data_IF_934411003995
#
_entry.id   IF_934411003995
#
_cell.length_a   1.000
_cell.length_b   1.000
_cell.length_c   1.000
_cell.angle_alpha   90.00
_cell.angle_beta   90.00
_cell.angle_gamma   90.00
#
_symmetry.space_group_name_H-M   'P 1'
#
loop_
_entity.id
_entity.type
_entity.pdbx_description
1 polymer ?
#
# COMPACT_ATOMS: atom_id res chain seq x y z
N UNK A 1 3.65 -1.88 34.32
CA UNK A 1 3.22 -0.57 33.67
C UNK A 1 2.39 -1.40 32.15
N UNK A 2 1.23 -0.84 31.99
CA UNK A 2 0.22 -1.82 30.55
C UNK A 2 0.77 -2.07 29.71
N UNK A 3 1.16 -3.16 28.98
CA UNK A 3 1.45 -3.37 28.11
C UNK A 3 0.09 -2.07 27.09
N UNK A 4 0.97 -1.49 25.97
CA UNK A 4 0.23 -0.89 24.99
C UNK A 4 0.21 -1.37 23.56
N UNK A 5 0.54 -2.53 23.32
CA UNK A 5 0.62 -3.26 21.91
C UNK A 5 -0.29 -3.97 21.55
N UNK A 6 -1.12 -4.35 21.04
CA UNK A 6 -2.27 -4.95 21.04
C UNK A 6 -2.30 -5.52 19.55
N UNK A 7 -1.95 -6.79 19.09
CA UNK A 7 -1.85 -7.30 17.85
C UNK A 7 -2.28 -8.48 17.50
N UNK A 8 -3.14 -8.48 16.07
CA UNK A 8 -4.13 -9.09 15.74
C UNK A 8 -3.15 -10.44 15.29
N UNK A 9 -3.97 -11.65 15.41
CA UNK A 9 -2.91 -12.70 15.24
C UNK A 9 -3.56 -13.27 13.83
N UNK A 10 -4.62 -12.75 13.55
CA UNK A 10 -4.49 -13.11 11.82
C UNK A 10 -3.82 -12.50 10.59
N UNK A 11 -2.79 -10.98 10.89
CA UNK A 11 -2.08 -10.53 10.01
C UNK A 11 -0.64 -11.29 9.99
N UNK A 12 -0.16 -12.36 10.94
CA UNK A 12 0.55 -13.04 11.17
C UNK A 12 1.54 -12.25 10.96
N UNK A 13 2.04 -11.23 12.15
CA UNK A 13 3.18 -10.86 12.40
C UNK A 13 4.06 -11.51 13.49
N UNK A 14 5.03 -11.25 13.03
CA UNK A 14 6.03 -11.87 14.30
C UNK A 14 6.25 -11.65 15.37
N UNK A 15 6.63 -12.53 15.98
CA UNK A 15 7.28 -11.51 17.34
C UNK A 15 8.36 -11.98 17.97
N UNK A 16 9.45 -11.27 18.11
CA UNK A 16 10.68 -11.18 18.68
C UNK A 16 10.93 -10.60 19.70
N UNK A 17 11.87 -11.54 21.08
CA UNK A 17 12.28 -10.76 22.01
C UNK A 17 13.26 -10.69 22.16
N UNK A 18 13.77 -9.55 22.78
CA UNK A 18 15.63 -9.82 22.42
C UNK A 18 15.73 -8.42 24.17
N UNK A 19 16.65 -8.36 24.73
CA UNK A 19 16.40 -8.42 26.40
C UNK A 19 15.57 -7.75 26.76
N UNK A 20 15.29 -6.23 26.94
CA UNK A 20 13.53 -5.81 27.37
C UNK A 20 12.83 -5.35 26.54
N UNK A 21 13.04 -5.91 25.11
CA UNK A 21 12.33 -5.30 24.06
C UNK A 21 11.50 -6.26 23.34
N UNK A 22 10.12 -5.85 23.47
CA UNK A 22 9.22 -7.22 22.45
C UNK A 22 8.80 -6.08 21.04
N UNK A 23 9.37 -6.81 20.01
CA UNK A 23 9.38 -6.23 18.78
C UNK A 23 8.51 -7.41 18.02
N UNK A 24 7.45 -6.39 17.03
CA UNK A 24 6.24 -6.79 16.34
C UNK A 24 6.93 -6.47 14.81
N UNK A 25 6.85 -7.64 13.99
CA UNK A 25 7.36 -7.11 12.58
C UNK A 25 6.57 -8.35 11.62
N UNK A 26 6.40 -7.17 10.62
CA UNK A 26 5.88 -7.91 9.75
C UNK A 26 6.72 -7.45 8.30
N UNK A 27 7.12 -8.30 7.43
CA UNK A 27 7.42 -8.45 6.57
C UNK A 27 8.17 -9.89 5.98
N UNK A 28 8.87 -10.15 4.48
CA UNK A 28 9.53 -11.19 4.13
C UNK A 28 10.46 -12.18 5.45
N UNK A 29 10.25 -13.46 5.51
CA UNK A 29 11.30 -14.17 6.41
C UNK A 29 12.78 -13.77 6.23
N UNK A 30 13.27 -13.40 4.75
CA UNK A 30 14.87 -13.43 4.99
C UNK A 30 15.25 -11.73 5.57
N UNK A 31 14.03 -11.04 5.57
CA UNK A 31 14.18 -10.09 5.93
C UNK A 31 13.99 -9.60 7.61
N UNK A 32 13.04 -10.63 7.94
CA UNK A 32 13.32 -10.87 9.75
C UNK A 32 14.30 -11.08 10.32
N UNK A 33 15.24 -12.07 9.87
CA UNK A 33 16.32 -12.24 10.45
C UNK A 33 17.66 -11.15 10.60
N UNK A 34 17.42 -10.20 9.19
CA UNK A 34 18.19 -8.71 9.80
C UNK A 34 17.67 -7.89 10.50
N UNK A 35 16.26 -8.09 10.89
CA UNK A 35 15.99 -6.78 11.72
C UNK A 35 16.13 -7.88 13.31
N UNK A 36 16.26 -9.11 13.21
CA UNK A 36 16.09 -10.05 14.55
C UNK A 36 17.78 -9.75 15.01
N UNK A 37 18.80 -9.88 13.84
CA UNK A 37 20.09 -9.37 14.57
C UNK A 37 20.58 -8.57 14.38
N UNK A 38 19.77 -7.11 14.25
CA UNK A 38 20.23 -5.84 14.40
C UNK A 38 19.48 -5.72 16.07
N UNK A 39 18.45 -6.12 16.28
CA UNK A 39 18.01 -5.97 17.24
C UNK A 39 18.59 -6.80 18.83
N UNK A 40 19.33 -7.99 18.57
CA UNK A 40 19.59 -9.02 19.40
C UNK A 40 20.82 -8.08 19.97
N UNK A 41 21.68 -7.44 19.05
CA UNK A 41 22.74 -7.13 19.41
C UNK A 41 22.13 -5.43 20.16
N UNK A 42 21.10 -4.80 20.56
CA UNK A 42 21.24 -3.44 21.03
C UNK A 42 19.92 -3.76 22.55
N UNK A 43 21.03 -3.62 23.43
CA UNK A 43 20.35 -3.60 24.94
C UNK A 43 19.65 -2.28 25.25
N UNK A 44 19.62 -0.91 24.64
CA UNK A 44 19.15 0.10 24.74
C UNK A 44 18.97 0.45 23.55
N UNK A 45 17.40 0.80 23.46
CA UNK A 45 16.62 1.25 21.99
C UNK A 45 16.35 2.52 22.35
N UNK A 46 17.04 3.79 21.81
CA UNK A 46 16.36 4.99 21.68
C UNK A 46 15.88 5.36 20.65
N UNK A 47 15.36 6.52 20.58
CA UNK A 47 14.78 7.06 18.91
C UNK A 47 15.84 7.62 17.87
N UNK A 48 17.02 7.57 18.34
CA UNK A 48 18.28 8.42 17.35
C UNK A 48 18.51 6.60 16.73
N UNK A 49 18.70 5.68 17.50
CA UNK A 49 19.41 4.29 16.99
C UNK A 49 17.46 3.77 16.38
N UNK A 50 16.67 3.71 17.01
CA UNK A 50 15.75 3.17 15.56
C UNK A 50 15.81 4.15 14.60
N UNK A 51 15.58 5.09 14.80
CA UNK A 51 15.66 5.98 13.00
C UNK A 51 16.76 5.69 12.28
N UNK A 52 17.62 5.46 13.16
CA UNK A 52 19.38 5.37 11.83
C UNK A 52 18.77 3.68 11.45
N UNK A 53 18.48 2.87 12.33
CA UNK A 53 18.15 1.63 11.96
C UNK A 53 17.16 1.61 11.00
N UNK A 54 15.88 2.01 11.02
CA UNK A 54 14.49 2.38 9.71
C UNK A 54 14.90 2.78 8.47
N UNK A 55 15.99 3.94 8.52
CA UNK A 55 16.60 4.12 7.39
C UNK A 55 17.52 3.37 6.10
N UNK A 56 17.86 2.51 7.35
CA UNK A 56 18.57 1.93 6.42
C UNK A 56 17.94 0.46 5.54
N UNK A 57 16.48 0.13 5.76
CA UNK A 57 15.92 -0.74 5.57
C UNK A 57 15.25 -0.33 4.31
N UNK A 58 15.70 -0.96 2.74
CA UNK A 58 15.16 -0.77 1.40
C UNK A 58 13.96 -2.09 1.24
N UNK A 59 12.99 -2.27 2.14
CA UNK A 59 11.94 -3.60 1.76
C UNK A 59 10.74 -2.79 2.54
N UNK A 60 9.85 -3.90 1.92
CA UNK A 60 8.46 -3.56 3.04
C UNK A 60 8.63 -3.81 4.20
N UNK A 61 8.11 -3.39 5.12
CA UNK A 61 7.81 -3.60 6.53
C UNK A 61 7.22 -2.77 7.54
N UNK A 62 5.88 -3.09 8.74
CA UNK A 62 5.99 -2.56 9.47
C UNK A 62 6.08 -3.37 11.10
N UNK A 63 7.03 -2.41 11.75
CA UNK A 63 7.91 -2.47 13.02
C UNK A 63 7.15 -1.76 13.95
N UNK A 64 7.08 -2.47 15.34
CA UNK A 64 6.16 -2.01 16.35
C UNK A 64 7.27 -2.71 17.44
N UNK A 65 7.75 -1.89 17.93
CA UNK A 65 8.91 -1.96 19.67
C UNK A 65 8.21 -1.47 20.42
N UNK A 66 8.31 -2.03 21.84
CA UNK A 66 7.34 -1.76 23.23
C UNK A 66 8.95 -2.69 24.07
N UNK A 67 9.47 -1.11 24.84
CA UNK A 67 10.17 -1.72 25.55
C UNK A 67 9.42 -0.58 27.66
N UNK A 68 9.90 -1.19 28.49
CA UNK A 68 9.76 -0.59 30.08
C UNK A 68 9.07 1.09 29.66
N UNK A 69 10.07 1.89 28.65
CA UNK A 69 9.86 3.47 28.96
C UNK A 69 9.18 4.01 27.69
N UNK A 70 9.18 2.85 26.09
CA UNK A 70 8.74 3.42 25.27
C UNK A 70 7.91 2.54 24.08
N UNK A 71 7.02 3.08 23.51
CA UNK A 71 6.65 1.98 22.18
C UNK A 71 7.18 3.39 20.96
N UNK A 72 7.94 2.28 19.90
CA UNK A 72 8.29 3.05 18.58
C UNK A 72 7.27 1.88 17.77
N UNK A 73 7.47 3.15 16.80
CA UNK A 73 6.50 2.29 15.60
C UNK A 73 6.91 2.98 14.02
N UNK A 74 7.33 2.15 12.99
CA UNK A 74 7.66 2.34 11.99
C UNK A 74 6.93 1.59 10.82
N UNK A 75 6.76 2.36 9.78
CA UNK A 75 6.22 1.83 8.47
C UNK A 75 6.80 2.27 7.54
N UNK A 76 6.97 1.38 6.20
CA UNK A 76 7.96 1.82 4.72
C UNK A 76 7.30 2.94 4.64
N UNK A 77 8.45 3.12 3.18
CA UNK A 77 8.10 4.46 2.20
C UNK A 77 6.25 4.03 1.51
N UNK A 78 6.23 3.44 1.95
CA UNK A 78 4.41 3.00 0.97
C UNK A 78 3.39 2.38 1.64
N UNK A 79 4.11 2.77 2.96
CA UNK A 79 3.24 1.79 4.05
C UNK A 79 2.01 0.57 3.80
N UNK A 80 2.97 -0.63 3.57
CA UNK A 80 2.38 -1.68 3.29
C UNK A 80 2.18 -2.54 3.98
N UNK A 81 2.41 -2.05 5.01
CA UNK A 81 2.46 -3.02 6.48
C UNK A 81 1.55 -2.20 7.30
N UNK A 82 0.67 -1.72 7.76
CA UNK A 82 -0.06 -0.39 8.14
C UNK A 82 -0.23 -0.88 9.77
N UNK A 83 -0.17 0.37 10.79
CA UNK A 83 0.02 0.44 11.83
C UNK A 83 -0.75 1.74 12.40
N UNK A 84 -1.49 1.33 13.46
CA UNK A 84 -2.67 2.23 13.70
C UNK A 84 -2.68 1.80 15.57
N UNK A 85 -2.61 3.76 15.87
CA UNK A 85 -2.47 4.34 17.02
C UNK A 85 -3.57 4.94 17.91
N UNK A 86 -4.19 4.89 19.35
CA UNK A 86 -5.46 5.70 19.44
C UNK A 86 -4.50 6.90 20.15
N UNK A 87 -5.69 7.75 20.57
CA UNK A 87 -5.42 9.10 21.45
C UNK A 87 -4.62 8.23 22.95
N UNK A 88 -4.73 7.10 23.28
CA UNK A 88 -4.88 6.64 24.80
C UNK A 88 -3.27 5.84 24.88
N UNK A 89 -2.64 6.28 23.56
CA UNK A 89 -1.20 5.46 23.06
C UNK A 89 -1.14 3.99 22.99
N UNK A 90 -2.49 3.46 22.39
CA UNK A 90 -2.07 2.19 22.37
C UNK A 90 -1.85 1.78 20.91
N UNK A 91 -1.49 0.69 20.30
CA UNK A 91 -0.61 0.72 19.30
C UNK A 91 -1.06 -0.98 18.97
N UNK A 92 -1.60 -0.85 17.13
CA UNK A 92 -1.75 -2.17 17.08
C UNK A 92 -1.77 -2.28 15.69
N UNK A 93 -1.10 -3.57 15.23
CA UNK A 93 -1.48 -4.09 13.55
C UNK A 93 -2.66 -4.17 12.80
N UNK A 94 -4.18 -3.41 13.51
CA UNK A 94 -5.70 -3.66 13.49
C UNK A 94 -6.29 -2.31 13.91
N UNK A 95 -7.37 -1.84 13.57
CA UNK A 95 -7.83 -0.49 13.48
C UNK A 95 -8.72 -0.73 14.44
N UNK A 96 -9.59 -1.83 14.61
CA UNK A 96 -10.47 -2.81 14.47
C UNK A 96 -10.14 -3.07 16.32
N UNK A 97 -9.08 -3.56 16.68
CA UNK A 97 -8.48 -3.82 18.18
C UNK A 97 -8.34 -2.44 18.85
N UNK A 98 -8.35 -1.25 18.22
CA UNK A 98 -8.05 0.39 18.74
C UNK A 98 -9.28 0.76 19.24
N UNK A 99 -10.42 0.23 18.59
CA UNK A 99 -11.83 0.86 18.90
C UNK A 99 -12.30 0.77 20.81
N UNK A 100 -12.24 1.64 20.78
CA UNK A 100 -12.85 1.95 22.03
C UNK A 100 -14.55 2.01 22.27
N UNK A 101 -15.09 2.48 21.33
CA UNK A 101 -16.46 3.04 21.12
C UNK A 101 -16.90 3.07 19.61
N UNK A 102 -18.33 2.44 19.28
CA UNK A 102 -18.55 2.43 18.04
C UNK A 102 -18.90 3.92 17.29
N UNK A 103 -18.15 4.73 17.84
CA UNK A 103 -18.24 6.29 17.28
C UNK A 103 -17.92 6.73 16.13
N UNK A 104 -18.21 6.43 14.72
CA UNK A 104 -18.04 6.98 13.09
C UNK A 104 -17.50 8.32 12.99
N UNK A 105 -16.29 8.48 12.52
CA UNK A 105 -15.89 9.39 11.93
C UNK A 105 -16.55 10.12 11.04
N UNK A 106 -17.72 10.70 11.00
CA UNK A 106 -18.66 11.22 9.91
C UNK A 106 -17.81 11.91 8.92
N UNK A 107 -16.83 12.81 9.20
CA UNK A 107 -16.12 13.20 7.87
C UNK A 107 -15.46 12.53 7.08
N UNK A 108 -14.65 11.44 8.02
CA UNK A 108 -14.05 10.33 7.19
C UNK A 108 -14.68 9.28 6.52
N UNK A 109 -15.72 8.96 7.00
CA UNK A 109 -17.47 8.48 6.59
C UNK A 109 -17.87 9.33 4.82
N UNK A 110 -17.49 10.48 5.28
CA UNK A 110 -17.85 11.29 3.80
C UNK A 110 -16.53 11.59 2.85
N UNK A 111 -15.72 11.30 2.87
CA UNK A 111 -14.50 10.72 2.35
C UNK A 111 -14.20 9.51 1.71
N UNK A 112 -14.51 8.83 2.47
CA UNK A 112 -14.72 7.13 2.25
C UNK A 112 -15.62 6.88 1.27
N UNK A 113 -16.68 7.79 1.35
CA UNK A 113 -17.89 7.73 0.19
C UNK A 113 -17.64 8.38 -0.98
N UNK A 114 -16.74 9.63 -1.10
CA UNK A 114 -16.58 10.04 -2.21
C UNK A 114 -15.13 9.70 -2.75
N UNK A 115 -14.11 8.99 -2.41
CA UNK A 115 -12.71 8.92 -2.44
C UNK A 115 -13.02 7.07 -2.36
N UNK A 116 -13.37 6.11 -1.82
CA UNK A 116 -13.07 4.75 -1.70
C UNK A 116 -12.28 4.64 -0.18
N UNK A 117 -11.52 5.51 -0.06
CA UNK A 117 -10.68 5.17 1.12
C UNK A 117 -10.51 6.98 2.16
N UNK A 118 -9.78 6.80 3.47
CA UNK A 118 -9.75 7.83 4.26
C UNK A 118 -7.71 8.12 3.84
N UNK A 119 -8.05 9.45 3.83
CA UNK A 119 -6.85 10.45 3.43
C UNK A 119 -5.71 10.84 4.27
N UNK A 120 -5.03 10.88 5.05
CA UNK A 120 -4.04 11.19 5.85
C UNK A 120 -4.15 9.97 6.89
N UNK A 121 -4.08 10.40 8.30
CA UNK A 121 -3.95 9.83 9.58
C UNK A 121 -5.36 9.64 10.05
N UNK A 122 -6.53 9.60 9.12
CA UNK A 122 -7.64 9.53 10.11
C UNK A 122 -8.29 7.83 9.61
N UNK A 123 -9.11 7.65 10.30
CA UNK A 123 -9.77 6.22 9.81
C UNK A 123 -11.06 6.82 10.06
N UNK A 124 -12.17 5.34 9.38
CA UNK A 124 -13.48 5.85 9.83
C UNK A 124 -14.02 5.89 11.02
N UNK A 125 -13.28 5.64 12.31
CA UNK A 125 -13.95 5.35 13.48
C UNK A 125 -13.16 6.45 14.55
N UNK A 126 -13.71 7.54 14.94
CA UNK A 126 -12.93 8.70 16.31
C UNK A 126 -12.20 7.84 16.86
N UNK A 127 -10.84 8.88 17.08
CA UNK A 127 -9.65 8.38 18.28
C UNK A 127 -8.60 7.71 17.77
N UNK A 128 -9.00 6.90 16.51
CA UNK A 128 -8.38 5.74 16.03
C UNK A 128 -7.68 6.25 14.50
N UNK A 129 -6.23 6.30 14.49
CA UNK A 129 -5.21 7.42 13.75
C UNK A 129 -4.53 6.06 13.25
N UNK A 130 -3.87 6.12 11.51
CA UNK A 130 -2.85 5.37 11.14
C UNK A 130 -1.76 6.19 10.87
N UNK A 131 -0.62 5.06 10.50
CA UNK A 131 0.91 5.98 10.70
C UNK A 131 1.04 6.02 9.14
N UNK A 132 1.40 7.35 8.43
CA UNK A 132 1.28 7.36 7.60
C UNK A 132 2.77 6.86 7.17
N UNK A 133 2.80 6.53 5.41
CA UNK A 133 3.86 6.27 5.07
C UNK A 133 5.53 6.96 5.20
N UNK A 134 6.57 6.36 5.23
CA UNK A 134 7.83 7.04 5.79
C UNK A 134 7.75 7.38 7.20
N UNK A 135 7.12 7.57 8.03
CA UNK A 135 7.23 7.98 9.25
C UNK A 135 7.32 6.87 10.37
N UNK A 136 8.34 7.34 11.86
CA UNK A 136 8.06 6.96 12.82
C UNK A 136 7.40 7.59 14.05
N UNK A 137 7.06 6.85 14.36
CA UNK A 137 6.40 7.41 16.02
C UNK A 137 6.67 6.93 17.13
N UNK A 138 6.91 7.65 18.23
CA UNK A 138 7.54 7.27 19.46
C UNK A 138 6.74 7.84 20.28
N UNK A 139 5.74 6.88 21.36
CA UNK A 139 5.09 7.13 22.76
C UNK A 139 6.19 7.20 23.71
N UNK A 140 6.55 8.07 24.79
CA UNK A 140 7.28 8.10 25.98
C UNK A 140 5.74 7.29 26.93
N UNK A 141 5.62 6.24 27.54
CA UNK A 141 4.84 6.02 28.21
C UNK A 141 4.14 6.28 29.47
N UNK A 142 5.41 7.23 30.66
CA UNK A 142 4.93 7.76 31.65
C UNK A 142 4.04 8.40 31.43
N UNK A 143 4.17 9.55 30.23
CA UNK A 143 2.94 10.66 30.10
C UNK A 143 2.26 10.74 29.18
N UNK A 144 1.62 9.85 28.32
CA UNK A 144 2.14 9.65 26.77
C UNK A 144 2.43 10.46 25.97
N UNK A 145 3.58 11.13 25.80
CA UNK A 145 4.10 12.26 24.48
C UNK A 145 4.24 11.44 23.64
N UNK A 146 3.90 11.84 22.67
CA UNK A 146 4.25 11.22 20.95
C UNK A 146 5.09 12.32 20.72
N UNK A 147 6.29 11.73 19.81
CA UNK A 147 6.78 12.28 18.97
C UNK A 147 6.71 11.57 17.55
N UNK A 148 6.48 12.16 16.55
CA UNK A 148 6.58 12.05 15.32
C UNK A 148 7.86 12.29 14.05
N UNK A 149 8.27 11.68 13.73
CA UNK A 149 9.37 11.94 12.86
C UNK A 149 9.18 11.16 11.19
N UNK A 150 9.30 11.98 10.50
CA UNK A 150 9.47 11.56 8.74
C UNK A 150 10.62 10.91 8.15
N UNK A 151 10.46 10.51 8.08
CA UNK A 151 12.09 9.35 7.79
C UNK A 151 12.64 9.78 6.26
N UNK A 152 11.10 9.78 5.38
CA UNK A 152 11.15 9.43 3.98
C UNK A 152 9.93 10.27 3.27
N UNK A 153 9.86 11.14 2.25
CA UNK A 153 8.94 11.98 1.56
C UNK A 153 9.45 11.46 -0.16
N UNK A 154 8.19 11.06 -0.56
CA UNK A 154 8.58 11.30 -1.93
C UNK A 154 8.21 12.95 -2.40
N UNK A 155 9.27 13.38 -2.94
CA UNK A 155 9.51 14.52 -3.54
C UNK A 155 10.09 14.41 -4.95
N UNK A 156 9.21 14.30 -6.34
CA UNK A 156 9.21 14.31 -7.44
C UNK A 156 10.47 15.72 -7.47
N UNK A 157 11.52 15.41 -8.06
CA UNK A 157 12.96 16.72 -8.22
C UNK A 157 12.69 16.51 -10.34
N UNK A 158 12.00 17.94 -10.71
CA UNK A 158 11.97 18.51 -11.46
C UNK A 158 12.98 18.68 -12.51
N UNK A 159 14.06 19.20 -11.84
CA UNK A 159 15.23 20.40 -12.48
C UNK A 159 16.34 18.83 -13.04
N UNK A 160 16.01 18.02 -12.88
CA UNK A 160 16.89 17.34 -13.58
C UNK A 160 16.87 16.68 -14.63
N UNK A 161 17.68 16.93 -15.80
CA UNK A 161 17.76 16.17 -17.16
C UNK A 161 16.84 14.98 -17.08
N UNK A 162 16.47 13.96 -17.69
CA UNK A 162 15.98 13.06 -17.63
C UNK A 162 17.53 11.87 -18.66
N UNK A 163 17.75 11.03 -18.55
CA UNK A 163 18.01 9.78 -18.79
C UNK A 163 17.60 8.55 -18.59
N UNK A 164 17.60 8.49 -20.20
CA UNK A 164 17.06 6.77 -20.25
C UNK A 164 17.99 6.30 -19.99
N UNK A 165 19.36 5.66 -20.13
CA UNK A 165 20.40 4.88 -19.58
C UNK A 165 19.85 5.15 -17.77
N UNK A 166 19.72 6.08 -17.08
CA UNK A 166 19.70 6.05 -15.91
C UNK A 166 18.62 5.28 -15.47
N UNK A 167 16.92 5.47 -16.03
CA UNK A 167 16.05 5.07 -15.82
C UNK A 167 16.06 3.78 -16.34
N UNK A 168 17.06 2.87 -17.48
CA UNK A 168 17.34 1.54 -17.45
C UNK A 168 17.62 0.69 -16.67
N UNK A 169 19.07 1.40 -16.18
CA UNK A 169 20.04 1.33 -14.60
C UNK A 169 18.59 0.94 -13.40
N UNK A 170 18.39 1.86 -13.55
CA UNK A 170 17.40 1.91 -11.95
C UNK A 170 16.53 0.54 -12.17
N UNK A 171 14.92 0.55 -13.20
CA UNK A 171 14.38 -0.60 -13.67
C UNK A 171 15.20 -2.36 -13.50
N UNK A 172 16.32 -2.24 -14.17
CA UNK A 172 17.21 -3.57 -13.83
C UNK A 172 17.54 -3.96 -12.46
N UNK A 173 17.92 -2.97 -11.62
CA UNK A 173 18.36 -3.30 -10.54
C UNK A 173 17.37 -3.69 -9.66
N UNK A 174 15.62 -2.93 -9.85
CA UNK A 174 14.30 -3.05 -9.18
C UNK A 174 14.31 -4.55 -9.77
N UNK A 175 14.04 -5.09 -10.84
CA UNK A 175 13.36 -6.28 -11.22
C UNK A 175 14.73 -7.42 -11.35
N UNK A 176 16.12 -7.23 -10.53
CA UNK A 176 16.62 -8.10 -10.05
C UNK A 176 16.71 -8.56 -8.33
N UNK A 177 16.04 -7.49 -8.51
CA UNK A 177 15.79 -7.65 -6.53
C UNK A 177 14.71 -8.25 -6.80
N UNK A 178 13.73 -7.91 -7.16
CA UNK A 178 12.24 -8.94 -7.76
C UNK A 178 12.43 -10.41 -8.04
N UNK A 179 13.20 -10.71 -8.53
CA UNK A 179 13.75 -12.30 -8.83
C UNK A 179 14.72 -13.16 -7.58
N UNK A 180 15.39 -12.06 -7.11
CA UNK A 180 16.21 -12.49 -6.22
C UNK A 180 15.20 -12.87 -5.08
N UNK A 181 14.29 -12.05 -4.92
CA UNK A 181 13.20 -12.24 -3.65
C UNK A 181 12.38 -13.95 -4.20
N UNK A 182 11.85 -13.24 -5.63
CA UNK A 182 11.08 -14.69 -5.92
C UNK A 182 12.24 -16.26 -5.23
N UNK A 183 13.28 -16.38 -5.42
CA UNK A 183 14.24 -17.53 -5.06
C UNK A 183 13.68 -18.56 -5.88
N UNK A 184 13.51 -18.45 -7.00
CA UNK A 184 13.44 -19.79 -7.58
C UNK A 184 12.13 -19.86 -7.86
N UNK A 185 10.94 -19.53 -7.35
CA UNK A 185 9.48 -19.45 -7.13
C UNK A 185 8.87 -18.71 -8.67
N UNK A 186 7.93 -19.38 -9.16
CA UNK A 186 7.14 -19.14 -10.49
C UNK A 186 6.25 -17.74 -10.53
N UNK A 187 6.63 -16.82 -11.15
CA UNK A 187 6.36 -15.33 -10.86
C UNK A 187 4.73 -15.34 -12.16
N UNK A 188 3.94 -15.24 -11.26
CA UNK A 188 2.41 -14.92 -11.73
C UNK A 188 2.35 -13.03 -12.29
N UNK A 189 2.27 -13.27 -13.38
CA UNK A 189 2.39 -11.68 -13.87
C UNK A 189 0.46 -11.71 -14.34
N UNK A 190 -0.03 -10.65 -14.01
CA UNK A 190 -1.57 -10.57 -14.32
C UNK A 190 -1.31 -9.66 -15.30
N UNK A 191 -1.55 -10.23 -16.79
CA UNK A 191 -1.26 -9.33 -17.62
C UNK A 191 -2.67 -9.18 -18.77
N UNK A 192 -2.77 -7.97 -18.76
CA UNK A 192 -3.78 -7.22 -19.47
C UNK A 192 -3.40 -6.75 -21.08
N UNK A 193 -4.18 -5.59 -21.44
CA UNK A 193 -3.70 -5.74 -22.71
C UNK A 193 -3.14 -3.88 -22.66
N UNK A 194 -2.96 -3.97 -21.54
CA UNK A 194 -2.32 -2.34 -21.31
C UNK A 194 -0.27 -2.62 -21.24
N UNK A 195 0.18 -1.52 -20.95
CA UNK A 195 1.28 -0.95 -21.17
C UNK A 195 2.49 -1.76 -20.13
N UNK A 196 1.91 -1.27 -18.65
CA UNK A 196 2.14 -1.54 -17.47
C UNK A 196 2.74 -3.14 -17.21
N UNK A 197 1.35 -4.21 -17.46
CA UNK A 197 1.90 -5.17 -16.99
C UNK A 197 2.35 -5.77 -18.35
N UNK A 198 2.32 -5.83 -19.77
CA UNK A 198 3.17 -5.91 -20.54
C UNK A 198 5.08 -5.77 -19.99
N UNK A 199 5.24 -4.32 -20.02
CA UNK A 199 6.13 -3.88 -19.18
C UNK A 199 6.97 -5.00 -18.39
N UNK A 200 6.31 -5.54 -17.17
CA UNK A 200 6.77 -6.18 -16.40
C UNK A 200 6.85 -7.41 -16.91
N UNK A 201 5.67 -8.30 -17.54
CA UNK A 201 5.94 -9.71 -18.40
C UNK A 201 7.77 -9.34 -19.63
N UNK A 202 7.44 -8.49 -20.34
CA UNK A 202 8.77 -8.27 -21.17
C UNK A 202 10.00 -8.16 -20.13
N UNK A 203 9.92 -7.57 -19.18
CA UNK A 203 11.59 -7.42 -18.42
C UNK A 203 11.73 -8.44 -17.66
N UNK A 204 10.67 -9.01 -16.86
CA UNK A 204 11.31 -10.36 -16.50
C UNK A 204 11.48 -11.46 -17.86
N UNK A 205 11.36 -11.17 -19.12
CA UNK A 205 11.94 -12.35 -20.21
C UNK A 205 13.50 -11.91 -20.35
N UNK A 206 13.66 -10.43 -20.79
CA UNK A 206 14.33 -10.01 -21.04
C UNK A 206 15.76 -10.08 -20.08
N UNK A 207 15.82 -10.18 -18.58
CA UNK A 207 16.35 -10.72 -17.63
C UNK A 207 16.35 -12.31 -17.55
N UNK A 208 15.67 -12.97 -18.54
CA UNK A 208 16.12 -14.24 -18.59
C UNK A 208 15.55 -15.38 -17.70
N UNK A 209 14.35 -14.79 -16.41
CA UNK A 209 13.50 -15.43 -15.86
C UNK A 209 13.14 -16.52 -16.38
N UNK A 210 13.60 -17.62 -15.97
CA UNK A 210 12.30 -18.89 -16.60
C UNK A 210 10.78 -19.32 -16.39
N UNK A 211 10.74 -18.99 -14.58
CA UNK A 211 9.86 -19.45 -14.42
C UNK A 211 8.58 -18.08 -14.07
N UNK A 212 8.21 -18.10 -15.33
CA UNK A 212 7.72 -17.22 -15.70
C UNK A 212 6.04 -17.41 -15.97
N UNK A 213 4.68 -17.38 -15.38
CA UNK A 213 3.24 -17.41 -15.90
C UNK A 213 2.67 -15.90 -16.38
N UNK A 214 2.08 -16.13 -17.19
CA UNK A 214 0.72 -14.62 -17.19
C UNK A 214 -0.39 -15.31 -16.93
N UNK A 215 -1.18 -14.56 -16.41
CA UNK A 215 -2.72 -14.69 -16.27
C UNK A 215 -3.61 -13.74 -16.67
N UNK A 216 -4.54 -13.75 -17.18
CA UNK A 216 -5.38 -12.73 -17.62
C UNK A 216 -7.13 -13.55 -17.19
N UNK A 217 -7.93 -12.48 -17.02
CA UNK A 217 -8.82 -12.86 -16.36
C UNK A 217 -10.18 -11.62 -17.05
N UNK A 218 -11.52 -12.05 -16.61
CA UNK A 218 -12.50 -11.27 -16.84
C UNK A 218 -13.84 -12.33 -17.87
N UNK A 219 -14.06 -11.50 -18.72
CA UNK A 219 -15.15 -12.02 -19.67
C UNK A 219 -15.01 -12.83 -20.50
N UNK A 220 -15.23 -13.73 -20.91
CA UNK A 220 -14.53 -14.56 -22.36
C UNK A 220 -13.79 -14.10 -23.65
N UNK A 221 -13.84 -13.81 -24.14
CA UNK A 221 -13.42 -13.12 -25.39
C UNK A 221 -12.94 -11.26 -25.35
N UNK A 222 -12.83 -11.00 -24.30
CA UNK A 222 -12.75 -9.56 -23.91
C UNK A 222 -11.49 -8.94 -24.85
N UNK A 223 -10.92 -8.06 -25.61
CA UNK A 223 -10.29 -7.58 -26.28
C UNK A 223 -8.92 -7.48 -25.14
N UNK A 224 -8.97 -6.76 -23.88
CA UNK A 224 -7.09 -7.28 -23.39
C UNK A 224 -6.93 -8.50 -23.41
N UNK A 225 -7.90 -9.46 -22.70
CA UNK A 225 -7.48 -11.19 -22.66
C UNK A 225 -6.58 -11.57 -23.89
N UNK A 226 -7.71 -11.03 -25.34
CA UNK A 226 -7.18 -11.13 -26.86
C UNK A 226 -5.72 -10.95 -26.93
N UNK A 227 -5.44 -9.75 -26.36
CA UNK A 227 -4.31 -9.16 -26.92
C UNK A 227 -3.02 -9.40 -25.47
N UNK A 228 -3.67 -9.76 -24.29
CA UNK A 228 -2.70 -10.36 -23.62
C UNK A 228 -2.47 -11.96 -23.40
N UNK A 229 -3.38 -12.42 -24.45
CA UNK A 229 -3.12 -14.45 -24.85
C UNK A 229 -1.74 -13.79 -26.27
N UNK A 230 -1.58 -12.89 -27.00
CA UNK A 230 -1.04 -12.56 -28.61
C UNK A 230 0.63 -12.55 -28.06
N UNK A 231 0.53 -11.37 -26.61
CA UNK A 231 1.83 -10.83 -26.00
C UNK A 231 2.58 -11.93 -25.37
N UNK A 232 1.70 -12.74 -24.78
CA UNK A 232 2.45 -13.93 -24.03
C UNK A 232 2.59 -15.14 -24.84
N UNK A 233 2.33 -15.02 -26.12
CA UNK A 233 2.65 -15.92 -27.30
C UNK A 233 3.86 -15.56 -28.17
N UNK A 234 3.93 -14.01 -27.84
CA UNK A 234 4.96 -13.82 -28.80
C UNK A 234 6.20 -13.53 -27.73
N UNK A 235 6.43 -13.81 -26.42
CA UNK A 235 7.69 -13.74 -25.52
C UNK A 235 7.76 -15.31 -24.92
N UNK A 236 6.96 -16.44 -25.23
CA UNK A 236 6.90 -17.77 -25.49
C UNK A 236 7.03 -18.09 -23.82
N UNK A 237 5.75 -17.22 -23.17
CA UNK A 237 5.26 -17.40 -21.83
C UNK A 237 3.87 -17.89 -21.72
N UNK A 238 4.41 -18.89 -20.86
CA UNK A 238 2.58 -19.69 -20.74
C UNK A 238 1.82 -18.98 -20.27
N UNK A 239 0.61 -19.22 -20.82
CA UNK A 239 -0.60 -18.35 -20.40
C UNK A 239 -1.70 -19.11 -19.99
N UNK A 240 -2.48 -18.73 -18.78
CA UNK A 240 -3.30 -19.14 -18.62
C UNK A 240 -4.94 -18.07 -17.99
N UNK A 241 -6.35 -18.42 -18.60
CA UNK A 241 -6.91 -17.69 -18.86
C UNK A 241 -8.32 -17.95 -17.58
N UNK A 242 -8.82 -17.20 -16.89
CA UNK A 242 -9.83 -17.11 -15.43
C UNK A 242 -11.12 -16.75 -16.24
N UNK A 243 -12.02 -17.11 -16.69
CA UNK A 243 -13.27 -16.63 -16.83
C UNK A 243 -14.00 -16.24 -15.62
N UNK A 244 -14.39 -15.12 -15.91
CA UNK A 244 -15.55 -14.57 -15.11
C UNK A 244 -17.06 -14.94 -15.28
N UNK A 245 -17.47 -15.05 -14.91
CA UNK A 245 -18.95 -15.86 -14.64
C UNK A 245 -19.95 -14.50 -13.76
N UNK A 246 -21.22 -13.81 -14.63
CA UNK A 246 -22.19 -12.61 -14.15
C UNK A 246 -22.80 -13.59 -12.54
N UNK A 247 -23.09 -14.91 -12.87
CA UNK A 247 -23.83 -15.41 -12.03
C UNK A 247 -23.01 -15.75 -10.32
N UNK A 248 -21.86 -15.98 -10.92
CA UNK A 248 -20.87 -16.30 -9.99
C UNK A 248 -20.17 -15.45 -9.33
N UNK A 249 -20.31 -14.04 -9.96
CA UNK A 249 -19.49 -13.07 -9.20
C UNK A 249 -20.37 -12.32 -8.51
N UNK A 250 -21.72 -12.30 -8.91
CA UNK A 250 -23.09 -11.61 -7.96
C UNK A 250 -23.52 -12.78 -6.30
N UNK A 251 -22.97 -13.89 -6.79
CA UNK A 251 -22.90 -15.15 -5.74
C UNK A 251 -21.75 -14.83 -4.65
N UNK A 252 -20.69 -14.59 -5.42
CA UNK A 252 -19.44 -13.93 -4.42
C UNK A 252 -19.49 -13.10 -3.80
N UNK A 253 -19.91 -12.52 -4.43
CA UNK A 253 -20.26 -10.75 -4.10
C UNK A 253 -21.07 -10.58 -2.69
N UNK A 254 -22.30 -11.81 -2.31
CA UNK A 254 -22.98 -11.90 -1.09
C UNK A 254 -22.44 -12.79 -0.51
N UNK A 255 -21.17 -13.38 -0.84
CA UNK A 255 -20.65 -14.70 0.14
C UNK A 255 -20.09 -14.01 1.65
N UNK A 256 -19.54 -15.09 2.40
CA UNK A 256 -18.92 -14.73 3.74
C UNK A 256 -17.73 -14.80 3.48
N UNK A 257 -17.38 -15.60 2.55
CA UNK A 257 -15.80 -14.86 1.88
C UNK A 257 -15.52 -13.84 1.06
N UNK A 258 -16.23 -13.00 0.50
CA UNK A 258 -16.39 -11.77 0.20
C UNK A 258 -16.15 -11.13 1.67
N UNK A 259 -16.78 -11.52 2.55
CA UNK A 259 -17.01 -10.31 3.56
C UNK A 259 -15.80 -10.10 4.69
N UNK A 260 -15.12 -11.74 4.55
CA UNK A 260 -13.75 -11.84 5.56
C UNK A 260 -12.60 -10.92 4.46
N UNK A 261 -12.56 -11.25 3.17
CA UNK A 261 -11.67 -10.71 2.80
C UNK A 261 -12.05 -8.94 2.72
N UNK A 262 -12.88 -8.23 2.81
CA UNK A 262 -12.80 -6.95 3.10
C UNK A 262 -12.80 -6.76 4.48
N UNK A 263 -13.26 -7.50 5.76
CA UNK A 263 -12.52 -7.18 7.40
C UNK A 263 -11.04 -7.18 6.94
N UNK A 264 -10.60 -8.05 6.08
CA UNK A 264 -9.13 -8.41 6.44
C UNK A 264 -8.74 -7.32 5.90
N UNK A 265 -8.81 -6.80 4.71
CA UNK A 265 -8.38 -5.98 3.98
C UNK A 265 -8.17 -4.27 4.16
N UNK A 266 -10.09 -4.04 4.21
CA UNK A 266 -10.30 -2.34 4.74
C UNK A 266 -9.81 -1.55 6.05
N UNK A 267 -9.37 -2.76 7.04
CA UNK A 267 -8.89 -2.56 8.15
C UNK A 267 -9.41 -0.97 9.08
N UNK A 268 -10.95 -0.27 8.64
CA UNK A 268 -11.31 0.41 8.59
C UNK A 268 -11.00 2.33 7.89
N UNK A 269 -10.11 1.62 6.87
CA UNK A 269 -9.49 2.95 6.29
C UNK A 269 -9.81 2.90 4.63
N UNK A 270 -9.70 1.82 4.22
CA UNK A 270 -9.99 1.72 2.83
C UNK A 270 -11.18 0.68 2.13
N UNK A 271 -11.24 0.86 0.76
CA UNK A 271 -12.39 -0.39 0.04
C UNK A 271 -11.12 -1.03 -0.48
N UNK A 272 -11.11 -2.27 0.00
CA UNK A 272 -10.56 -2.99 -0.80
C UNK A 272 -10.66 -3.47 -2.25
N UNK A 273 -9.72 -3.90 -3.09
CA UNK A 273 -10.07 -4.05 -4.24
C UNK A 273 -10.58 -5.29 -5.05
N UNK A 274 -11.12 -5.38 -5.41
CA UNK A 274 -12.60 -6.64 -6.00
C UNK A 274 -12.46 -7.32 -7.48
N UNK A 275 -11.51 -6.68 -7.94
CA UNK A 275 -10.94 -6.91 -9.02
C UNK A 275 -10.63 -7.87 -9.41
N UNK A 276 -9.91 -8.91 -8.52
CA UNK A 276 -9.05 -9.65 -8.62
C UNK A 276 -9.52 -11.19 -7.66
N UNK A 277 -10.29 -10.48 -7.18
CA UNK A 277 -11.20 -11.59 -5.91
C UNK A 277 -11.55 -12.94 -6.56
N UNK A 278 -12.73 -13.02 -7.46
CA UNK A 278 -13.26 -13.47 -7.93
C UNK A 278 -11.94 -14.99 -8.55
N UNK A 279 -10.82 -13.79 -9.40
CA UNK A 279 -9.79 -14.87 -10.04
C UNK A 279 -8.91 -15.43 -8.67
N UNK A 280 -8.70 -14.43 -7.76
CA UNK A 280 -8.02 -15.33 -6.69
C UNK A 280 -8.56 -16.44 -5.84
N UNK A 281 -9.56 -16.34 -5.56
CA UNK A 281 -10.37 -17.01 -5.14
C UNK A 281 -10.18 -18.43 -5.67
N UNK A 282 -10.76 -18.18 -7.04
CA UNK A 282 -10.73 -19.57 -8.06
C UNK A 282 -9.32 -19.91 -7.82
N UNK A 283 -8.18 -19.35 -7.92
CA UNK A 283 -6.77 -20.12 -7.90
C UNK A 283 -5.98 -20.32 -6.24
N UNK A 284 -6.89 -19.77 -4.95
CA UNK A 284 -6.62 -20.07 -3.75
C UNK A 284 -6.85 -21.71 -3.98
N UNK A 285 -8.42 -21.86 -3.86
CA UNK A 285 -9.28 -23.12 -4.27
C UNK A 285 -8.68 -24.64 -5.04
N UNK A 286 -8.03 -24.25 -6.07
CA UNK A 286 -7.01 -24.75 -6.99
C UNK A 286 -5.49 -24.76 -6.23
N UNK A 287 -5.19 -24.60 -4.97
CA UNK A 287 -3.80 -24.34 -4.88
C UNK A 287 -3.04 -23.65 -5.65
N UNK A 288 -3.37 -22.86 -6.71
CA UNK A 288 -2.45 -22.61 -7.76
C UNK A 288 -1.48 -21.34 -7.53
N UNK A 289 -2.01 -21.05 -6.23
CA UNK A 289 -0.96 -20.12 -5.62
C UNK A 289 0.02 -20.79 -4.87
N UNK A 290 0.05 -21.56 -4.52
CA UNK A 290 1.25 -22.60 -3.46
C UNK A 290 2.27 -22.34 -4.10
N UNK A 291 3.84 -21.79 -3.28
CA UNK A 291 5.14 -21.55 -3.95
C UNK A 291 4.94 -20.44 -4.90
N UNK A 292 4.23 -19.74 -5.33
CA UNK A 292 4.12 -18.63 -6.25
C UNK A 292 4.16 -17.02 -5.76
N UNK A 293 4.75 -16.15 -6.76
CA UNK A 293 4.33 -15.09 -6.48
C UNK A 293 3.70 -14.66 -7.37
N UNK A 294 2.68 -13.53 -7.10
CA UNK A 294 1.90 -12.52 -8.06
C UNK A 294 2.51 -11.00 -8.48
N UNK A 295 2.47 -10.43 -9.39
CA UNK A 295 2.71 -9.44 -9.98
C UNK A 295 1.99 -9.00 -10.46
N UNK A 296 1.16 -7.58 -10.10
CA UNK A 296 0.35 -7.03 -11.19
C UNK A 296 1.00 -5.30 -11.55
N UNK A 297 0.42 -4.92 -12.50
CA UNK A 297 0.93 -3.16 -13.57
C UNK A 297 0.18 -2.47 -12.15
N UNK A 298 -0.84 -2.48 -11.23
CA UNK A 298 -1.38 -1.54 -10.90
C UNK A 298 -0.95 -0.09 -10.32
N UNK A 299 0.29 -0.03 -9.87
CA UNK A 299 0.98 0.81 -9.68
C UNK A 299 1.68 1.77 -10.94
N UNK A 300 1.63 1.41 -11.89
CA UNK A 300 2.15 1.86 -13.50
C UNK A 300 2.08 3.18 -13.52
N UNK A 301 0.56 3.57 -13.35
CA UNK A 301 0.20 4.48 -13.67
C UNK A 301 0.22 5.78 -12.95
N UNK A 302 0.85 5.43 -11.50
CA UNK A 302 1.16 6.38 -10.78
C UNK A 302 2.93 7.04 -10.81
N UNK A 303 3.72 6.13 -11.58
CA UNK A 303 4.79 6.41 -11.92
C UNK A 303 4.96 7.00 -13.08
N UNK A 304 4.21 6.42 -14.41
CA UNK A 304 3.77 7.07 -15.62
C UNK A 304 3.06 8.69 -15.19
N UNK A 305 2.66 9.15 -14.44
CA UNK A 305 1.93 10.19 -14.59
C UNK A 305 0.58 10.35 -15.08
N UNK A 306 0.22 9.68 -15.48
CA UNK A 306 -1.15 8.86 -15.85
C UNK A 306 -2.68 9.47 -15.22
N UNK A 307 -2.22 10.05 -13.73
CA UNK A 307 -2.88 10.83 -13.13
C UNK A 307 -2.85 12.42 -12.85
N UNK A 308 -1.62 12.44 -14.17
CA UNK A 308 -1.91 13.96 -14.19
C UNK A 308 -2.64 13.82 -15.25
N UNK A 309 -3.26 15.22 -15.89
CA UNK A 309 -3.74 15.76 -16.76
C UNK A 309 -2.71 16.48 -17.92
N UNK A 310 -3.27 16.68 -19.00
CA UNK A 310 -2.47 17.32 -20.09
C UNK A 310 -2.72 18.94 -19.68
N UNK A 311 -3.53 19.36 -19.06
CA UNK A 311 -3.99 20.40 -18.67
C UNK A 311 -3.10 21.37 -17.71
N UNK A 312 -2.42 20.21 -16.39
CA UNK A 312 -1.39 20.55 -16.10
C UNK A 312 -0.18 21.49 -16.51
N UNK A 313 -0.22 20.92 -17.90
CA UNK A 313 1.21 20.95 -18.16
C UNK A 313 1.50 22.22 -19.10
N UNK A 314 0.05 23.20 -19.08
CA UNK A 314 0.06 23.65 -20.38
C UNK A 314 -0.37 25.86 -19.53
N UNK A 315 -0.36 25.75 -18.04
CA UNK A 315 -0.65 26.97 -18.25
C UNK A 315 -0.03 27.56 -16.85
N UNK A 316 1.01 28.35 -16.51
CA UNK A 316 1.54 28.82 -15.77
C UNK A 316 1.03 29.85 -14.46
N UNK A 317 -0.70 29.71 -15.03
CA UNK A 317 -0.78 31.24 -13.82
C UNK A 317 -2.50 30.62 -13.55
N UNK A 318 -3.44 30.24 -14.21
CA UNK A 318 -4.58 29.68 -13.93
C UNK A 318 -4.25 28.77 -13.05
N UNK A 319 -3.99 27.95 -11.93
CA UNK A 319 -3.47 26.95 -11.51
C UNK A 319 -3.70 26.44 -10.51
N UNK A 320 -3.88 26.67 -9.14
CA UNK A 320 -4.07 26.50 -8.33
C UNK A 320 -5.79 26.02 -8.14
N UNK A 321 -6.68 26.65 -8.81
CA UNK A 321 -8.51 26.30 -8.65
C UNK A 321 -8.20 25.26 -9.67
N UNK A 322 -8.14 25.34 -10.48
CA UNK A 322 -8.25 24.12 -11.56
C UNK A 322 -7.56 23.10 -10.87
N UNK A 323 -6.64 22.65 -10.56
CA UNK A 323 -6.01 21.05 -9.65
C UNK A 323 -7.01 20.88 -9.03
N UNK A 324 -7.50 21.76 -7.83
CA UNK A 324 -8.49 21.25 -6.88
C UNK A 324 -9.82 20.72 -7.90
N UNK A 325 -10.33 21.18 -8.56
CA UNK A 325 -11.33 21.23 -9.58
C UNK A 325 -11.23 19.72 -9.96
N UNK A 326 -9.81 19.54 -10.70
CA UNK A 326 -9.36 18.24 -10.76
C UNK A 326 -9.33 16.86 -10.13
N UNK A 327 -8.62 17.69 -9.12
CA UNK A 327 -8.52 16.19 -8.05
C UNK A 327 -9.95 16.23 -7.17
N UNK A 328 -10.44 16.76 -7.22
CA UNK A 328 -11.98 16.29 -6.52
C UNK A 328 -12.91 15.50 -8.11
N UNK A 329 -12.63 16.18 -9.25
CA UNK A 329 -13.40 15.22 -10.37
C UNK A 329 -12.65 13.97 -10.20
N UNK A 330 -11.38 13.83 -10.75
CA UNK A 330 -11.01 12.28 -10.61
C UNK A 330 -11.15 11.47 -9.77
N UNK A 331 -10.17 12.20 -8.56
CA UNK A 331 -10.67 11.08 -7.22
C UNK A 331 -11.97 11.05 -6.26
N UNK A 332 -12.33 12.10 -6.28
CA UNK A 332 -13.52 12.81 -5.15
C UNK A 332 -14.96 12.09 -5.65
N UNK A 333 -15.44 11.56 -6.84
CA UNK A 333 -16.72 11.84 -7.40
C UNK A 333 -17.40 10.68 -7.65
N UNK A 334 -16.87 9.22 -6.66
CA UNK A 334 -17.06 7.74 -6.90
C UNK A 334 -19.01 7.88 -6.35
N UNK A 335 -19.60 8.89 -5.64
CA UNK A 335 -20.52 8.91 -5.24
C UNK A 335 -21.05 10.49 -5.86
N UNK A 336 -21.36 10.79 -7.38
CA UNK A 336 -21.54 12.16 -7.61
C UNK A 336 -22.63 13.18 -6.80
N UNK A 337 -23.50 12.08 -6.53
CA UNK A 337 -24.81 13.57 -5.46
C UNK A 337 -23.85 14.03 -4.35
N UNK A 338 -23.02 13.17 -3.74
CA UNK A 338 -21.69 13.72 -2.87
C UNK A 338 -20.92 15.11 -3.07
N UNK A 339 -21.06 15.13 -4.47
CA UNK A 339 -20.22 16.53 -5.56
C UNK A 339 -20.77 17.76 -5.38
N UNK A 340 -20.69 18.45 -3.67
CA UNK A 340 -21.84 19.58 -4.41
C UNK A 340 -20.70 20.71 -2.75
N UNK A 341 -21.29 21.66 -3.20
CA UNK A 341 -20.19 22.95 -2.47
C UNK A 341 -19.87 22.52 -1.55
N UNK A 342 -20.56 22.37 -0.12
CA UNK A 342 -20.09 21.57 1.22
C UNK A 342 -19.07 20.96 1.36
N UNK A 343 -19.48 19.84 0.81
CA UNK A 343 -18.39 18.71 0.77
C UNK A 343 -17.34 18.92 0.26
N UNK A 344 -17.64 19.53 -1.37
CA UNK A 344 -15.82 20.30 -1.52
C UNK A 344 -15.31 21.36 -0.89
N UNK A 345 -15.58 22.16 -0.10
CA UNK A 345 -15.35 23.14 0.72
C UNK A 345 -14.54 22.43 1.47
N UNK A 346 -15.02 21.28 2.30
CA UNK A 346 -14.41 20.43 3.20
C UNK A 346 -12.94 19.46 3.08
N UNK A 347 -13.33 18.68 1.70
CA UNK A 347 -12.10 18.46 0.30
C UNK A 347 -11.06 19.25 0.35
N UNK A 348 -11.79 20.55 -0.11
CA UNK A 348 -10.51 21.43 -0.16
C UNK A 348 -9.82 21.86 1.15
N UNK A 349 -10.69 22.02 1.99
CA UNK A 349 -9.73 22.30 3.49
C UNK A 349 -8.42 20.74 3.56
N UNK A 350 -8.95 19.74 3.60
CA UNK A 350 -8.16 18.77 3.74
C UNK A 350 -6.61 18.59 2.59
N UNK A 351 -7.19 18.82 1.79
CA UNK A 351 -5.92 18.49 1.05
C UNK A 351 -5.09 19.56 0.39
N UNK A 352 -5.91 21.04 1.44
CA UNK A 352 -4.42 22.06 1.51
C UNK A 352 -4.00 21.85 2.43
N UNK A 353 -4.58 21.46 3.74
CA UNK A 353 -3.49 20.71 4.84
C UNK A 353 -2.31 19.53 4.46
N UNK A 354 -2.66 18.91 3.36
CA UNK A 354 -1.67 17.98 2.78
C UNK A 354 -1.07 18.08 2.38
N UNK A 355 -1.14 19.63 1.31
CA UNK A 355 -0.30 20.33 -0.12
C UNK A 355 0.56 21.50 0.70
N UNK A 356 -0.39 22.10 1.27
CA UNK A 356 -0.09 23.57 2.06
C UNK A 356 1.69 23.95 2.32
N UNK A 357 2.77 23.21 2.58
CA UNK A 357 3.92 23.16 2.66
C UNK A 357 4.67 22.89 0.90
N UNK A 358 4.08 22.06 0.32
CA UNK A 358 4.62 22.52 -1.17
C UNK A 358 3.93 23.02 -2.41
N UNK A 359 2.81 23.63 -1.76
CA UNK A 359 2.40 24.90 -3.11
C UNK A 359 3.08 26.08 -2.85
N UNK A 360 3.65 26.39 -1.41
CA UNK A 360 4.50 27.74 -0.95
C UNK A 360 5.56 27.41 -1.35
N UNK A 361 6.64 26.81 -1.67
CA UNK A 361 7.80 26.89 -1.61
C UNK A 361 8.03 26.78 -3.42
N UNK A 362 8.01 28.20 -3.94
CA UNK A 362 8.31 29.15 -5.59
C UNK A 362 9.44 29.37 -5.14
#
# INVERSE_FOLDING_TARGET
MLNKVRIDKKYNWHHLKYHQNNIYVKTNIANIEKISFFFKKQEKINLKIFKNFITTLDFYFGIILENKKNVFCAVDNVRSQPIFFNNKGYVSNSAKLLKNDNFVNKRSVLEFKMLGYVSGNETLINNVYQINSGNIIRWKKKNNIKKKIKYFEYLPNYSKKQSYNKFELIINKIFKKIIKRANGKTIIVFLSGGLDSRFILGKLVELKYNKILAVSYGIKRNHESIKAKEISQLLNVPWKFYEHDEKKINFLYKSYERKNYSDYSSNLSSTPSYLEFETLSKMNKENFLKNKIVINGQSGDYISGSHLTKFINYSKKSKIKNLYEYIIKKHYSLWKNLVNKKNISFIKKKINKSFGKLVIKK
#
